data_IF_364556747074
#
_entry.id   IF_364556747074
#
_cell.length_a   1.000
_cell.length_b   1.000
_cell.length_c   1.000
_cell.angle_alpha   90.00
_cell.angle_beta   90.00
_cell.angle_gamma   90.00
#
_symmetry.space_group_name_H-M   'P 1'
#
loop_
_entity.id
_entity.type
_entity.pdbx_description
1 polymer ?
#
# COMPACT_ATOMS: atom_id res chain seq x y z
N UNK A 1 8.77 -8.88 -24.36
CA UNK A 1 8.73 -8.91 -23.15
C UNK A 1 7.94 -7.73 -22.55
N UNK A 2 6.68 -6.74 -22.44
CA UNK A 2 6.15 -6.11 -22.17
C UNK A 2 6.50 -6.02 -20.98
N UNK A 3 6.90 -4.02 -20.46
CA UNK A 3 7.17 -3.69 -19.02
C UNK A 3 5.64 -3.63 -18.41
N UNK A 4 5.46 -4.78 -17.21
CA UNK A 4 4.83 -4.53 -16.08
C UNK A 4 4.32 -3.72 -15.10
N UNK A 5 3.92 -2.95 -15.30
CA UNK A 5 3.58 -1.62 -14.40
C UNK A 5 3.17 -2.32 -12.95
N UNK A 6 3.29 -1.83 -11.87
CA UNK A 6 2.67 -1.35 -10.48
C UNK A 6 1.20 -0.82 -10.80
N UNK A 7 0.37 -1.58 -10.17
CA UNK A 7 -1.22 -1.53 -10.54
C UNK A 7 -1.75 -1.81 -9.05
N UNK A 8 -2.54 -0.56 -8.55
CA UNK A 8 -3.44 -0.80 -7.49
C UNK A 8 -4.70 -0.41 -7.61
N UNK A 9 -5.01 -1.38 -7.48
CA UNK A 9 -7.08 -1.42 -7.66
C UNK A 9 -8.37 -1.51 -6.41
N UNK A 10 -8.86 -0.58 -6.62
CA UNK A 10 -9.74 -0.33 -5.59
C UNK A 10 -11.21 -1.18 -5.95
N UNK A 11 -11.87 -1.31 -4.74
CA UNK A 11 -12.75 -2.30 -4.58
C UNK A 11 -13.51 -1.76 -3.64
N UNK A 12 -15.01 -1.74 -3.66
CA UNK A 12 -15.83 -0.98 -2.38
C UNK A 12 -16.47 -2.26 -1.62
N UNK A 13 -16.20 -3.61 -1.98
CA UNK A 13 -16.45 -4.57 -1.26
C UNK A 13 -15.14 -6.02 -0.61
N UNK A 14 -15.44 -6.55 0.38
CA UNK A 14 -14.05 -7.34 0.81
C UNK A 14 -13.96 -8.21 0.33
N UNK A 15 -14.57 -8.58 -0.61
CA UNK A 15 -14.50 -10.32 -1.81
C UNK A 15 -13.56 -9.54 -2.72
N UNK A 16 -13.25 -7.96 -3.13
CA UNK A 16 -12.79 -7.62 -4.14
C UNK A 16 -13.12 -7.73 -5.66
N UNK A 17 -14.69 -8.47 -5.70
CA UNK A 17 -15.75 -8.13 -6.80
C UNK A 17 -15.94 -6.97 -7.75
N UNK A 18 -16.45 -5.43 -6.76
CA UNK A 18 -16.72 -4.37 -7.32
C UNK A 18 -15.61 -3.13 -7.53
N UNK A 19 -15.05 -3.09 -8.71
CA UNK A 19 -13.79 -2.65 -8.77
C UNK A 19 -14.53 -0.54 -8.57
N UNK A 20 -13.69 -0.42 -7.90
CA UNK A 20 -14.35 1.49 -7.82
C UNK A 20 -12.56 2.50 -7.95
N UNK A 21 -12.18 1.81 -9.07
CA UNK A 21 -11.26 2.43 -9.65
C UNK A 21 -9.46 1.95 -9.60
N UNK A 22 -8.58 2.45 -10.24
CA UNK A 22 -7.21 1.69 -10.39
C UNK A 22 -6.53 3.00 -10.55
N UNK A 23 -5.37 2.83 -10.33
CA UNK A 23 -3.94 3.93 -10.12
C UNK A 23 -2.75 2.76 -10.64
N UNK A 24 -2.01 3.53 -11.87
CA UNK A 24 -0.65 2.94 -12.47
C UNK A 24 0.20 3.86 -12.34
N UNK A 25 1.43 3.13 -11.92
CA UNK A 25 2.27 4.22 -11.69
C UNK A 25 2.89 4.35 -13.24
N UNK A 26 3.47 5.45 -12.95
CA UNK A 26 4.00 6.30 -14.28
C UNK A 26 5.55 5.54 -14.65
N UNK A 27 5.82 5.73 -13.22
CA UNK A 27 8.06 4.86 -12.94
C UNK A 27 7.25 3.91 -11.78
N UNK A 28 7.62 2.52 -11.88
CA UNK A 28 8.08 1.59 -11.48
C UNK A 28 8.91 1.65 -9.93
N UNK A 29 8.54 1.59 -8.96
CA UNK A 29 9.45 1.54 -8.03
C UNK A 29 10.70 1.03 -7.58
N UNK A 30 11.56 1.66 -6.98
CA UNK A 30 13.20 0.58 -7.59
C UNK A 30 13.29 -0.64 -6.84
N UNK A 31 12.06 -0.43 -5.37
CA UNK A 31 11.98 -1.53 -4.91
C UNK A 31 10.65 -1.85 -4.15
N UNK A 32 10.31 -2.68 -3.18
CA UNK A 32 9.34 -2.93 -2.53
C UNK A 32 9.34 -3.48 -1.40
N UNK A 33 9.02 -3.25 0.17
CA UNK A 33 9.33 -4.16 1.11
C UNK A 33 8.27 -4.99 1.15
N UNK A 34 8.06 -6.06 2.10
CA UNK A 34 7.24 -6.71 2.33
C UNK A 34 7.68 -7.30 3.22
N UNK A 35 6.77 -7.49 4.50
CA UNK A 35 7.24 -7.13 5.88
C UNK A 35 6.36 -8.27 6.46
N UNK A 36 6.68 -9.25 7.51
CA UNK A 36 5.74 -10.30 8.09
C UNK A 36 6.34 -10.22 9.51
N UNK A 37 4.84 -10.25 10.04
CA UNK A 37 5.78 -9.92 11.77
C UNK A 37 5.27 -11.49 12.64
N UNK A 38 5.91 -11.49 13.69
CA UNK A 38 5.45 -12.67 14.66
C UNK A 38 5.70 -11.66 16.19
N UNK A 39 5.15 -11.97 16.76
CA UNK A 39 4.67 -11.68 17.85
C UNK A 39 5.08 -12.81 19.10
N UNK A 40 5.67 -12.45 19.69
CA UNK A 40 6.01 -13.25 21.20
C UNK A 40 5.36 -12.75 22.65
N UNK A 41 5.65 -13.35 23.63
CA UNK A 41 5.07 -12.85 24.85
C UNK A 41 6.46 -13.57 26.08
N UNK A 42 6.98 -12.45 26.27
CA UNK A 42 8.28 -13.06 27.34
C UNK A 42 7.31 -12.92 28.76
N UNK A 43 7.85 -14.08 29.28
CA UNK A 43 7.70 -14.05 30.73
C UNK A 43 7.67 -13.27 31.46
N UNK A 44 7.28 -12.51 32.45
CA UNK A 44 7.01 -11.03 32.97
C UNK A 44 8.34 -11.12 34.24
N UNK A 45 9.10 -12.67 35.16
CA UNK A 45 9.69 -12.90 35.56
C UNK A 45 11.09 -12.80 35.46
N UNK A 46 11.68 -11.58 35.59
CA UNK A 46 13.46 -11.72 35.50
C UNK A 46 13.90 -12.45 36.53
N UNK A 47 14.35 -13.37 36.94
CA UNK A 47 15.29 -14.02 37.63
C UNK A 47 16.13 -15.44 37.10
N UNK A 48 15.67 -16.12 35.76
CA UNK A 48 16.28 -17.11 35.11
C UNK A 48 17.12 -17.11 33.47
N UNK A 49 18.31 -17.31 33.53
CA UNK A 49 18.83 -17.56 32.24
C UNK A 49 18.11 -18.95 31.77
N UNK A 50 17.17 -18.35 30.69
CA UNK A 50 16.68 -19.72 30.04
C UNK A 50 14.59 -19.66 29.33
N UNK A 51 14.51 -18.55 29.67
CA UNK A 51 12.87 -18.08 29.46
C UNK A 51 12.75 -18.76 27.32
N UNK A 52 11.73 -19.38 27.42
CA UNK A 52 11.70 -19.63 25.41
C UNK A 52 10.28 -18.74 25.91
N UNK A 53 10.96 -17.71 24.65
CA UNK A 53 9.86 -16.49 24.37
C UNK A 53 8.07 -17.51 23.55
N UNK A 54 7.03 -17.53 24.28
CA UNK A 54 6.30 -17.65 24.23
C UNK A 54 5.26 -17.23 22.89
N UNK A 55 5.17 -18.20 21.40
CA UNK A 55 4.06 -17.36 20.57
C UNK A 55 3.47 -16.84 20.85
N UNK A 56 2.58 -15.27 20.37
CA UNK A 56 1.58 -14.95 20.98
C UNK A 56 0.81 -14.96 19.58
N UNK A 57 1.38 -14.23 18.56
CA UNK A 57 -0.01 -14.34 16.99
C UNK A 57 1.35 -14.15 15.99
N UNK A 58 0.83 -14.78 14.67
CA UNK A 58 1.23 -13.58 13.34
C UNK A 58 0.65 -12.65 12.74
N UNK A 59 1.10 -11.42 13.27
CA UNK A 59 0.80 -10.22 12.93
C UNK A 59 0.49 -9.96 11.53
N UNK A 60 0.01 -8.93 11.18
CA UNK A 60 -0.60 -8.83 9.91
C UNK A 60 0.10 -8.32 8.51
N UNK A 61 0.78 -8.99 7.82
CA UNK A 61 1.60 -8.29 6.49
C UNK A 61 1.30 -7.21 6.49
N UNK A 62 2.91 -6.41 5.96
CA UNK A 62 2.70 -5.01 5.70
C UNK A 62 3.28 -5.11 4.14
N UNK A 63 2.71 -4.17 3.36
CA UNK A 63 3.99 -3.61 2.00
C UNK A 63 3.98 -2.31 2.25
N UNK A 64 5.58 -1.73 1.68
CA UNK A 64 5.62 -0.87 1.62
C UNK A 64 6.48 -0.26 0.16
N UNK A 65 6.37 0.86 -0.54
CA UNK A 65 7.19 1.52 -1.56
C UNK A 65 7.15 2.87 -2.01
N UNK A 66 7.98 3.34 -2.38
CA UNK A 66 8.00 4.93 -3.01
C UNK A 66 7.63 5.21 -4.24
N UNK A 67 6.54 5.44 -4.66
CA UNK A 67 6.26 6.33 -5.90
C UNK A 67 7.03 7.67 -6.31
N UNK A 68 7.07 7.51 -7.46
CA UNK A 68 8.09 9.21 -7.88
C UNK A 68 6.95 9.37 -9.16
N UNK A 69 7.06 11.04 -8.86
CA UNK A 69 6.31 11.50 -9.64
C UNK A 69 7.31 12.78 -10.48
N UNK A 70 6.89 13.36 -11.52
CA UNK A 70 7.61 13.93 -12.15
C UNK A 70 6.80 14.73 -13.55
N UNK A 71 6.67 16.18 -13.65
CA UNK A 71 6.65 16.94 -14.30
C UNK A 71 7.36 18.07 -15.01
N UNK A 72 8.35 17.53 -15.21
CA UNK A 72 9.64 18.07 -15.98
C UNK A 72 10.16 17.71 -17.29
N UNK A 73 8.78 17.09 -17.71
CA UNK A 73 9.34 16.27 -18.94
C UNK A 73 9.85 15.67 -19.52
N UNK A 74 11.03 15.24 -19.10
CA UNK A 74 12.12 13.77 -19.20
C UNK A 74 11.11 12.77 -19.17
N UNK A 75 10.39 12.31 -18.26
CA UNK A 75 9.63 10.94 -18.13
C UNK A 75 8.22 11.32 -19.11
N UNK A 76 7.83 10.56 -19.71
CA UNK A 76 6.70 10.51 -20.16
C UNK A 76 5.38 10.02 -19.32
N UNK A 77 4.93 10.85 -18.59
CA UNK A 77 3.59 10.31 -18.02
C UNK A 77 2.32 10.10 -18.56
N UNK A 78 1.94 9.18 -18.65
CA UNK A 78 0.72 8.65 -18.99
C UNK A 78 -0.33 9.34 -19.29
N UNK A 79 -1.03 10.27 -18.54
CA UNK A 79 -2.27 10.76 -18.39
C UNK A 79 -2.36 12.12 -18.12
N UNK A 80 -1.21 12.20 -16.70
CA UNK A 80 -1.19 13.76 -16.13
C UNK A 80 0.24 14.26 -16.26
N UNK A 81 0.22 15.67 -17.00
CA UNK A 81 1.07 16.22 -16.97
C UNK A 81 1.82 17.22 -15.98
N UNK A 82 1.02 16.93 -14.52
CA UNK A 82 0.93 17.70 -13.47
C UNK A 82 0.93 16.76 -12.21
N UNK A 83 2.23 17.05 -10.97
CA UNK A 83 2.39 16.41 -10.16
C UNK A 83 0.95 16.33 -9.22
N UNK A 84 0.59 17.37 -9.05
CA UNK A 84 -0.63 18.05 -8.35
C UNK A 84 -1.64 16.82 -8.87
N UNK A 85 -2.02 16.99 -10.02
CA UNK A 85 -3.11 15.89 -10.02
C UNK A 85 -2.89 14.51 -10.19
N UNK A 86 -1.66 14.19 -10.73
CA UNK A 86 -1.36 12.48 -10.16
C UNK A 86 -1.41 11.92 -8.93
N UNK A 87 -0.89 12.90 -8.04
CA UNK A 87 -1.25 12.64 -6.60
C UNK A 87 -2.44 12.44 -6.02
N UNK A 88 -3.25 13.25 -7.07
CA UNK A 88 -4.82 12.79 -6.43
C UNK A 88 -5.27 12.66 -6.62
N UNK A 89 -5.19 11.87 -8.27
CA UNK A 89 -5.13 10.30 -8.82
C UNK A 89 -4.92 8.77 -8.05
N UNK A 90 -4.15 9.21 -7.07
CA UNK A 90 -3.29 8.04 -6.39
C UNK A 90 -4.22 8.01 -5.00
N UNK A 91 -4.60 9.71 -4.14
CA UNK A 91 -5.19 9.80 -3.19
C UNK A 91 -6.67 9.31 -3.48
N UNK A 92 -7.29 9.57 -4.87
CA UNK A 92 -8.89 9.12 -4.96
C UNK A 92 -9.16 7.47 -5.32
N UNK A 93 -8.04 7.14 -5.42
CA UNK A 93 -8.05 5.57 -5.22
C UNK A 93 -8.00 4.52 -3.59
N UNK A 94 -6.73 5.36 -3.11
CA UNK A 94 -6.30 4.77 -2.19
C UNK A 94 -6.51 5.44 -0.64
N UNK A 95 -7.08 6.68 -0.70
CA UNK A 95 -7.49 7.95 0.34
C UNK A 95 -8.31 7.89 0.05
N UNK A 96 -9.58 7.45 -0.16
CA UNK A 96 -11.06 7.87 -0.13
C UNK A 96 -11.87 7.51 0.58
N UNK A 97 -12.17 8.36 1.27
CA UNK A 97 -13.38 7.91 2.24
C UNK A 97 -14.19 7.42 1.77
N UNK A 98 -15.39 6.27 1.71
CA UNK A 98 -16.44 5.93 1.08
C UNK A 98 -17.64 5.90 2.28
N UNK A 99 -18.65 6.46 2.54
CA UNK A 99 -19.62 7.06 3.76
C UNK A 99 -20.01 5.37 3.65
N UNK A 100 -20.41 4.80 2.61
CA UNK A 100 -21.34 3.99 2.36
C UNK A 100 -20.74 2.58 3.14
N UNK A 101 -19.85 2.43 3.31
CA UNK A 101 -18.91 1.46 4.26
C UNK A 101 -18.59 1.66 5.35
N UNK A 102 -18.21 3.05 5.77
CA UNK A 102 -17.47 3.72 6.93
C UNK A 102 -16.08 3.40 6.72
N UNK A 103 -15.11 3.25 5.55
CA UNK A 103 -13.85 2.78 5.61
C UNK A 103 -13.14 3.69 4.30
N UNK A 104 -12.05 3.49 3.90
CA UNK A 104 -11.28 3.49 2.83
C UNK A 104 -11.55 2.45 2.05
N UNK A 105 -11.50 2.08 0.94
CA UNK A 105 -11.20 1.27 -0.32
C UNK A 105 -10.58 0.05 0.16
N UNK A 106 -10.84 -1.13 -0.55
CA UNK A 106 -10.36 -2.41 -0.54
C UNK A 106 -9.53 -2.21 -1.49
N UNK A 107 -8.47 -2.49 -1.23
CA UNK A 107 -6.66 -2.24 -2.27
C UNK A 107 -6.69 -3.76 -2.93
N UNK A 108 -6.59 -4.01 -3.81
CA UNK A 108 -5.47 -4.78 -4.44
C UNK A 108 -3.92 -4.30 -5.12
N UNK A 109 -3.40 -4.76 -4.58
CA UNK A 109 -1.69 -3.96 -5.24
C UNK A 109 -1.01 -5.55 -6.31
N UNK A 110 -1.01 -5.16 -7.43
CA UNK A 110 -0.45 -6.12 -8.68
C UNK A 110 0.94 -5.89 -9.01
N UNK A 111 2.21 -6.48 -9.15
CA UNK A 111 3.28 -6.26 -9.92
C UNK A 111 3.86 -7.14 -10.54
N UNK A 112 3.36 -7.64 -11.70
CA UNK A 112 4.17 -9.16 -12.46
C UNK A 112 3.28 -10.41 -11.76
N UNK A 113 3.86 -10.97 -11.25
CA UNK A 113 3.35 -12.11 -10.22
C UNK A 113 2.92 -11.75 -8.43
N UNK A 114 3.49 -10.80 -8.07
CA UNK A 114 3.23 -10.25 -7.11
C UNK A 114 1.63 -9.71 -6.99
N UNK A 115 1.08 -10.38 -5.97
CA UNK A 115 -0.30 -9.94 -5.79
C UNK A 115 -0.66 -9.59 -4.56
N UNK A 116 -1.27 -8.45 -3.61
CA UNK A 116 -1.39 -8.37 -2.12
C UNK A 116 -2.52 -7.69 -2.06
N UNK A 117 -3.61 -8.23 -1.24
CA UNK A 117 -4.77 -7.99 -0.93
C UNK A 117 -4.51 -6.96 0.48
N UNK A 118 -4.87 -5.71 0.66
CA UNK A 118 -4.60 -4.98 1.39
C UNK A 118 -5.50 -3.39 1.86
N UNK A 119 -5.15 -2.96 2.78
CA UNK A 119 -6.05 -1.73 3.03
C UNK A 119 -4.64 -0.29 2.86
N UNK A 120 -4.87 0.91 2.67
CA UNK A 120 -3.67 1.75 2.87
C UNK A 120 -3.56 2.10 4.27
N UNK A 121 -2.38 2.14 5.13
CA UNK A 121 -1.91 2.52 6.17
C UNK A 121 -1.36 4.04 6.43
N UNK A 122 -0.65 4.03 5.32
CA UNK A 122 -0.07 5.48 5.51
C UNK A 122 0.26 5.97 3.88
N UNK A 123 0.59 7.47 3.40
CA UNK A 123 0.76 7.75 2.82
C UNK A 123 1.55 9.33 3.10
N UNK A 124 2.71 9.25 2.85
CA UNK A 124 3.55 10.16 3.01
C UNK A 124 4.02 11.19 1.35
N UNK A 125 3.82 12.16 1.35
CA UNK A 125 3.88 12.79 0.05
C UNK A 125 5.08 13.99 0.48
N UNK A 126 6.35 14.24 -0.27
CA UNK A 126 7.20 14.89 -0.44
C UNK A 126 7.21 15.38 -1.44
N UNK A 127 7.10 16.66 -1.53
CA UNK A 127 6.93 17.96 -3.24
C UNK A 127 8.52 18.29 -3.09
N UNK A 128 8.80 18.62 -4.83
CA UNK A 128 9.76 19.18 -4.25
C UNK A 128 10.22 19.61 -5.94
N UNK A 129 11.11 20.84 -5.99
CA UNK A 129 11.80 21.06 -7.24
C UNK A 129 10.34 22.01 -8.07
N UNK A 130 10.19 23.21 -7.84
CA UNK A 130 9.71 23.86 -7.98
C UNK A 130 9.90 25.13 -9.07
N UNK A 131 8.37 25.59 -9.16
CA UNK A 131 8.34 26.57 -10.39
C UNK A 131 8.30 27.86 -9.81
N UNK A 132 8.86 28.93 -10.42
CA UNK A 132 8.67 30.71 -9.29
C UNK A 132 7.27 31.07 -9.13
N UNK A 133 6.37 30.45 -9.71
CA UNK A 133 5.28 30.27 -9.22
C UNK A 133 4.52 29.53 -7.66
N UNK A 134 5.44 28.52 -7.94
CA UNK A 134 5.23 27.51 -6.30
C UNK A 134 4.49 26.12 -6.36
N UNK A 135 4.57 26.37 -7.97
CA UNK A 135 4.25 24.83 -8.73
C UNK A 135 4.83 23.78 -8.64
N UNK A 136 4.43 22.61 -7.67
CA UNK A 136 5.62 21.43 -7.63
C UNK A 136 5.86 20.74 -9.11
N UNK A 137 7.13 20.45 -9.55
CA UNK A 137 7.53 19.60 -10.28
C UNK A 137 7.85 18.35 -10.45
N UNK A 138 8.22 18.26 -9.00
CA UNK A 138 8.51 16.23 -8.58
C UNK A 138 7.96 16.23 -7.49
N UNK A 139 7.62 14.77 -7.37
CA UNK A 139 7.08 14.61 -6.04
C UNK A 139 7.75 13.27 -5.79
N UNK A 140 7.76 12.66 -4.20
CA UNK A 140 7.76 11.09 -3.91
C UNK A 140 6.69 11.13 -2.76
N UNK A 141 6.06 10.08 -3.05
CA UNK A 141 5.33 9.82 -2.28
C UNK A 141 5.43 7.94 -1.33
N UNK A 142 5.67 8.24 -0.54
CA UNK A 142 5.74 6.77 0.72
C UNK A 142 4.81 6.13 1.03
N UNK A 143 4.01 5.24 0.43
CA UNK A 143 3.40 4.23 0.82
C UNK A 143 3.03 3.04 1.71
N UNK A 144 2.79 3.24 2.62
CA UNK A 144 2.38 1.88 3.22
C UNK A 144 1.06 0.99 3.11
N UNK A 145 1.11 -0.19 3.30
CA UNK A 145 -0.50 -0.97 3.15
C UNK A 145 -0.08 -2.49 3.98
N UNK A 146 -1.21 -2.34 4.96
CA UNK A 146 -1.57 -3.78 5.59
C UNK A 146 -2.23 -4.63 5.19
N UNK A 147 -1.90 -6.11 5.14
CA UNK A 147 -2.87 -6.96 4.16
C UNK A 147 -4.07 -7.01 4.59
N UNK A 148 -4.98 -7.28 4.52
CA UNK A 148 -6.48 -7.34 4.45
C UNK A 148 -6.83 -9.01 3.85
N UNK A 149 -7.31 -9.49 4.77
CA UNK A 149 -7.80 -10.87 5.26
C UNK A 149 -9.28 -10.77 5.37
N UNK A 150 -10.61 -10.87 4.51
CA UNK A 150 -11.62 -11.48 4.72
C UNK A 150 -11.93 -12.20 5.84
N UNK A 151 -13.27 -11.81 6.16
CA UNK A 151 -13.70 -13.20 7.37
C UNK A 151 -13.47 -14.63 6.87
N UNK A 152 -13.73 -15.29 5.84
CA UNK A 152 -13.67 -16.49 5.01
C UNK A 152 -12.74 -17.13 5.10
N UNK A 153 -11.39 -16.37 4.58
CA UNK A 153 -10.18 -16.65 4.60
C UNK A 153 -9.16 -16.32 5.83
N UNK A 154 -10.04 -15.27 7.55
CA UNK A 154 -9.54 -15.49 8.50
C UNK A 154 -10.64 -17.32 9.29
N UNK A 155 -11.44 -17.08 8.87
CA UNK A 155 -12.17 -18.39 9.30
C UNK A 155 -11.19 -20.19 8.80
N UNK A 156 -10.63 -19.75 7.92
CA UNK A 156 -9.78 -20.88 6.98
C UNK A 156 -8.60 -20.94 7.82
N UNK A 157 -7.71 -19.91 8.13
CA UNK A 157 -6.58 -20.19 8.94
C UNK A 157 -6.77 -19.92 10.42
N UNK A 158 -7.90 -19.47 11.54
CA UNK A 158 -8.25 -20.12 12.18
C UNK A 158 -8.38 -21.18 12.80
N UNK A 159 -8.97 -22.21 11.80
CA UNK A 159 -9.35 -23.54 12.09
C UNK A 159 -7.77 -24.15 12.04
N UNK A 160 -6.98 -23.67 11.19
CA UNK A 160 -5.55 -24.36 11.11
C UNK A 160 -4.43 -24.31 12.41
N UNK A 161 -4.99 -23.39 13.24
CA UNK A 161 -4.11 -22.99 14.16
C UNK A 161 -4.49 -23.56 15.46
#
# INVERSE_FOLDING_TARGET
>A
MSLEKLLIKAYSDPKFSSSAGQYEADINPEKFTHNHSISYTDPTNAASEGNTPKFKSIGPESVSFTLQFDATGIIKMSKDRDVVAAIEALKAVTYTYVGNIHRSNYLVISWGTFVFPCTLDSLNVNYTMFKSDGTPLRATADVSFKAYINEDTKKIIAKQS
#
